data_IF_469810541934
#
_entry.id   IF_469810541934
#
_cell.length_a   1.000
_cell.length_b   1.000
_cell.length_c   1.000
_cell.angle_alpha   90.00
_cell.angle_beta   90.00
_cell.angle_gamma   90.00
#
_symmetry.space_group_name_H-M   'P 1'
#
loop_
_entity.id
_entity.type
_entity.pdbx_description
1 polymer ?
#
# COMPACT_ATOMS: atom_id res chain seq x y z
N UNK A 1 -25.42 -15.15 7.60
CA UNK A 1 -24.79 -14.83 6.81
C UNK A 1 -23.70 -15.49 8.15
N UNK A 2 -23.31 -16.28 8.67
CA UNK A 2 -21.81 -16.53 9.30
C UNK A 2 -20.73 -15.48 8.79
N UNK A 3 -20.29 -15.00 9.27
CA UNK A 3 -18.88 -14.79 9.36
C UNK A 3 -17.90 -16.19 9.59
N UNK A 4 -16.99 -16.88 8.79
CA UNK A 4 -16.17 -17.77 9.55
C UNK A 4 -15.18 -16.97 9.42
N UNK A 5 -14.77 -17.19 10.43
CA UNK A 5 -13.07 -16.71 10.85
C UNK A 5 -12.20 -16.44 9.71
N UNK A 6 -11.71 -15.48 9.33
CA UNK A 6 -10.38 -15.24 8.90
C UNK A 6 -9.42 -15.58 9.47
N UNK A 7 -8.74 -16.64 8.75
CA UNK A 7 -7.23 -17.24 9.20
C UNK A 7 -6.51 -15.79 8.16
N UNK A 8 -5.98 -14.97 9.00
CA UNK A 8 -5.35 -14.07 8.22
C UNK A 8 -4.06 -14.13 8.27
N UNK A 9 -3.74 -15.25 7.27
CA UNK A 9 -2.75 -15.21 6.65
C UNK A 9 -1.84 -13.96 5.49
N UNK A 10 -1.22 -13.24 6.07
CA UNK A 10 -0.79 -11.73 5.69
C UNK A 10 0.63 -12.43 4.96
N UNK A 11 1.07 -13.05 3.45
CA UNK A 11 2.24 -12.80 2.92
C UNK A 11 2.61 -11.41 2.43
N UNK A 12 3.66 -10.90 2.84
CA UNK A 12 4.60 -9.50 2.41
C UNK A 12 5.59 -9.79 1.89
N UNK A 13 5.74 -9.84 0.77
CA UNK A 13 7.62 -10.36 0.32
C UNK A 13 8.47 -9.32 0.25
N UNK A 14 8.29 -8.24 1.26
CA UNK A 14 9.01 -7.14 1.59
C UNK A 14 9.56 -7.19 3.06
N UNK A 15 8.94 -8.22 3.63
CA UNK A 15 9.24 -8.44 5.19
C UNK A 15 10.61 -9.08 5.20
N UNK A 16 11.58 -9.07 6.15
CA UNK A 16 12.82 -9.20 5.92
C UNK A 16 13.19 -10.73 6.94
N UNK A 17 12.70 -10.86 8.02
CA UNK A 17 12.34 -12.59 8.11
C UNK A 17 11.99 -13.31 7.92
N UNK A 18 10.53 -13.19 6.85
CA UNK A 18 9.88 -13.69 5.88
C UNK A 18 11.02 -14.28 4.56
N UNK A 19 11.90 -13.19 4.56
CA UNK A 19 13.00 -13.44 3.21
C UNK A 19 14.09 -14.36 4.29
N UNK A 20 14.59 -14.11 4.91
CA UNK A 20 15.31 -15.13 5.75
C UNK A 20 15.17 -16.61 5.67
N UNK A 21 13.94 -16.87 6.02
CA UNK A 21 13.02 -18.51 6.06
C UNK A 21 11.76 -18.40 6.01
N UNK A 22 11.41 -18.68 3.90
CA UNK A 22 10.39 -18.51 3.86
C UNK A 22 9.20 -19.67 3.63
N UNK A 23 10.39 -20.86 3.58
CA UNK A 23 9.41 -22.02 3.44
C UNK A 23 8.46 -22.64 4.52
N UNK A 24 8.50 -22.27 5.82
CA UNK A 24 7.42 -22.18 7.00
C UNK A 24 5.78 -21.29 5.87
N UNK A 25 6.12 -20.06 5.77
CA UNK A 25 4.96 -19.44 5.33
C UNK A 25 4.61 -19.85 3.77
N UNK A 26 5.62 -20.41 2.99
CA UNK A 26 4.95 -20.90 1.73
C UNK A 26 4.07 -22.19 2.17
N UNK A 27 4.56 -22.94 3.02
CA UNK A 27 3.65 -24.24 3.63
C UNK A 27 2.06 -24.04 3.69
N UNK A 28 2.02 -23.18 4.80
CA UNK A 28 0.95 -22.44 4.95
C UNK A 28 0.22 -21.68 4.08
N UNK A 29 0.84 -21.01 3.09
CA UNK A 29 0.39 -20.73 1.86
C UNK A 29 -0.78 -21.61 1.10
N UNK A 30 0.37 -23.04 0.94
CA UNK A 30 -0.36 -23.95 0.12
C UNK A 30 -1.69 -24.77 0.91
N UNK A 31 -1.79 -24.63 2.54
CA UNK A 31 -2.92 -25.03 3.43
C UNK A 31 -3.79 -24.82 3.86
N UNK A 32 -3.87 -23.30 3.45
CA UNK A 32 -4.66 -22.41 4.32
C UNK A 32 -5.29 -21.56 3.20
N UNK A 33 -4.47 -21.20 2.39
CA UNK A 33 -4.42 -20.35 1.36
C UNK A 33 -4.00 -20.73 -0.58
N UNK A 34 -4.66 -21.86 -1.15
CA UNK A 34 -4.05 -22.76 -2.24
C UNK A 34 -4.18 -21.28 -3.06
N UNK A 35 -5.10 -20.27 -3.51
CA UNK A 35 -4.83 -19.27 -3.72
C UNK A 35 -4.95 -17.73 -3.11
N UNK A 36 -3.96 -17.42 -3.08
CA UNK A 36 -3.96 -16.18 -2.76
C UNK A 36 -3.28 -14.82 -3.71
N UNK A 37 -4.04 -13.50 -3.95
CA UNK A 37 -3.91 -12.82 -4.24
C UNK A 37 -2.89 -11.48 -3.57
N UNK A 38 -2.08 -10.99 -4.52
CA UNK A 38 -0.95 -10.41 -4.23
C UNK A 38 -1.24 -9.32 -5.25
N UNK A 39 -0.74 -7.99 -4.83
CA UNK A 39 -0.83 -6.88 -5.92
C UNK A 39 0.18 -6.63 -6.45
N UNK A 40 0.11 -7.23 -8.12
CA UNK A 40 1.64 -7.20 -8.85
C UNK A 40 2.16 -6.04 -9.18
N UNK A 41 1.25 -4.78 -8.75
CA UNK A 41 2.04 -3.59 -8.92
C UNK A 41 3.00 -3.12 -7.69
N UNK A 42 2.39 -3.72 -6.49
CA UNK A 42 3.29 -3.37 -5.35
C UNK A 42 4.55 -2.85 -5.27
N UNK A 43 5.32 -3.64 -5.94
CA UNK A 43 6.95 -3.39 -6.36
C UNK A 43 7.06 -2.10 -7.10
N UNK A 44 5.92 -1.84 -7.84
CA UNK A 44 5.93 -0.39 -8.88
C UNK A 44 5.90 0.54 -7.78
N UNK A 45 4.53 0.10 -7.37
CA UNK A 45 4.06 1.50 -6.88
C UNK A 45 4.47 2.01 -5.74
N UNK A 46 5.59 1.25 -5.28
CA UNK A 46 6.49 1.20 -3.92
C UNK A 46 7.48 2.13 -4.81
N UNK A 47 8.10 2.03 -5.50
CA UNK A 47 9.12 2.71 -6.40
C UNK A 47 8.61 3.96 -7.02
N UNK A 48 7.86 4.12 -7.73
CA UNK A 48 6.95 5.66 -7.95
C UNK A 48 6.85 6.62 -6.87
N UNK A 49 6.50 5.69 -5.42
CA UNK A 49 5.68 6.80 -4.09
C UNK A 49 7.22 6.95 -3.95
N UNK A 50 8.53 6.02 -3.71
CA UNK A 50 9.53 6.28 -2.79
C UNK A 50 10.38 7.64 -3.88
N UNK A 51 9.71 7.70 -5.00
CA UNK A 51 10.75 8.58 -6.21
C UNK A 51 10.07 10.10 -5.90
N UNK A 52 8.87 9.97 -6.12
CA UNK A 52 8.07 10.89 -5.67
C UNK A 52 7.73 11.86 -4.92
N UNK A 53 8.27 10.96 -3.96
CA UNK A 53 8.29 11.54 -2.28
C UNK A 53 9.54 12.43 -1.96
N UNK A 54 11.03 11.67 -2.87
CA UNK A 54 12.20 12.08 -2.88
C UNK A 54 12.11 13.37 -3.50
N UNK A 55 11.90 13.08 -4.41
CA UNK A 55 11.94 14.30 -5.59
C UNK A 55 11.47 15.78 -5.07
N UNK A 56 10.19 15.21 -4.31
CA UNK A 56 9.33 16.66 -4.06
C UNK A 56 9.86 16.80 -3.03
N UNK A 57 9.78 16.22 -1.88
CA UNK A 57 10.68 17.14 -0.46
C UNK A 57 11.98 17.71 -1.26
N UNK A 58 13.04 16.96 -2.18
CA UNK A 58 13.96 17.77 -2.14
C UNK A 58 13.73 19.14 -2.74
N UNK A 59 12.91 19.24 -3.79
CA UNK A 59 12.71 20.53 -4.57
C UNK A 59 11.89 21.52 -3.79
N UNK A 60 11.07 20.91 -2.88
CA UNK A 60 9.86 21.96 -2.03
C UNK A 60 10.21 21.29 -0.66
N UNK A 61 11.35 22.03 -0.37
CA UNK A 61 11.33 21.74 1.15
C UNK A 61 10.16 21.95 2.04
N UNK A 62 9.59 22.59 2.04
CA UNK A 62 8.81 23.92 2.80
C UNK A 62 7.20 23.99 2.15
N UNK A 63 6.58 23.49 2.59
CA UNK A 63 5.11 24.14 1.61
C UNK A 63 3.93 24.07 2.71
N UNK A 64 2.71 24.19 2.19
CA UNK A 64 1.84 24.45 3.10
C UNK A 64 0.44 24.01 2.59
N UNK A 65 -0.71 23.10 3.03
CA UNK A 65 -1.54 22.59 2.36
C UNK A 65 -2.96 23.48 2.88
N UNK A 66 -3.18 23.77 1.47
CA UNK A 66 -4.65 24.35 1.61
C UNK A 66 -5.91 23.11 1.88
N UNK A 67 -5.98 22.77 3.36
CA UNK A 67 -6.97 21.87 3.58
C UNK A 67 -8.84 22.41 3.62
N UNK A 68 -8.75 24.15 3.20
CA UNK A 68 -10.16 23.75 2.96
C UNK A 68 -10.46 23.94 1.51
N UNK A 69 -9.73 23.72 0.47
CA UNK A 69 -10.31 23.81 -0.92
C UNK A 69 -9.72 22.19 -1.56
N UNK A 70 -9.56 20.79 -0.27
CA UNK A 70 -9.10 19.81 -0.45
C UNK A 70 -10.45 19.15 -0.80
N UNK A 71 -10.43 18.01 -1.85
CA UNK A 71 -12.11 17.49 -2.31
C UNK A 71 -11.65 16.46 -2.12
N UNK A 72 -11.63 15.77 -1.25
CA UNK A 72 -12.02 13.77 -1.14
C UNK A 72 -12.41 13.45 -2.20
N UNK A 73 -11.94 12.32 -3.01
CA UNK A 73 -12.69 11.51 -4.18
C UNK A 73 -14.08 10.85 -4.16
N UNK A 74 -14.74 11.20 -4.65
CA UNK A 74 -15.92 9.92 -4.51
C UNK A 74 -16.48 8.78 -4.83
N UNK A 75 -14.61 8.12 -5.19
CA UNK A 75 -14.85 7.17 -5.97
C UNK A 75 -14.88 6.16 -4.79
N UNK A 76 -15.72 5.05 -4.61
CA UNK A 76 -16.10 4.22 -3.48
C UNK A 76 -14.92 3.25 -3.31
N UNK A 77 -14.38 2.48 -4.35
CA UNK A 77 -13.36 1.51 -4.79
C UNK A 77 -12.06 1.77 -4.07
N UNK A 78 -11.50 3.03 -4.57
CA UNK A 78 -10.51 3.75 -3.97
C UNK A 78 -10.03 5.26 -3.07
N UNK A 79 -9.35 4.85 -2.21
CA UNK A 79 -9.42 6.29 -0.97
C UNK A 79 -8.29 7.14 -1.85
N UNK A 80 -8.59 8.47 -1.94
CA UNK A 80 -7.65 9.39 -2.33
C UNK A 80 -8.50 10.77 -2.53
N UNK A 81 -7.64 11.80 -2.99
CA UNK A 81 -7.95 13.30 -3.15
C UNK A 81 -8.81 13.28 -4.45
N UNK A 82 -9.22 13.66 -5.05
CA UNK A 82 -9.87 14.84 -6.24
C UNK A 82 -8.64 15.75 -6.44
N UNK A 83 -8.42 16.60 -5.56
CA UNK A 83 -7.53 17.62 -5.55
C UNK A 83 -7.17 18.23 -3.92
N UNK A 84 -6.22 18.00 -3.82
CA UNK A 84 -5.25 18.73 -2.59
C UNK A 84 -3.85 19.52 -3.11
N UNK A 85 -4.70 21.23 -3.30
CA UNK A 85 -4.07 21.78 -3.17
C UNK A 85 -3.03 22.61 -2.25
N UNK A 86 -1.24 23.07 -3.24
CA UNK A 86 -0.24 23.10 -1.83
C UNK A 86 0.34 24.57 -2.51
N UNK A 87 0.90 25.27 -1.47
CA UNK A 87 1.48 26.78 -1.70
C UNK A 87 2.86 26.61 -1.12
N UNK A 88 3.63 26.69 -2.10
CA UNK A 88 5.25 26.86 -1.78
C UNK A 88 5.72 28.50 -1.18
#
# INVERSE_FOLDING_TARGET
MTVTEVNDIRYDPYDVELLADPYPMFRRLREESPLYYFCLGAALARLEARIALEEILKRFPEWDIDTQNAHLSSASAVRGWESMPAFI
#
